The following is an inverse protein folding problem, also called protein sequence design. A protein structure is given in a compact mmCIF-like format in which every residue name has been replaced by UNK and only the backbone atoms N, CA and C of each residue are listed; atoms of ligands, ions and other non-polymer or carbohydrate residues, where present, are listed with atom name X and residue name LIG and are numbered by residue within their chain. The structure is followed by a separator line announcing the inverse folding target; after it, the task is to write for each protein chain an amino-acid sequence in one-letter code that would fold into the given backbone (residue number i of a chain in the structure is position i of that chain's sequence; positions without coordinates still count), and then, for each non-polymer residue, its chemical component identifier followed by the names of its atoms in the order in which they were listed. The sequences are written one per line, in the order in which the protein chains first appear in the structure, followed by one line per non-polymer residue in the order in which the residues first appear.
data_IF_531832067932
#
_entry.id   IF_531832067932
#
_cell.length_a   1.000
_cell.length_b   1.000
_cell.length_c   1.000
_cell.angle_alpha   90.00
_cell.angle_beta   90.00
_cell.angle_gamma   90.00
#
_symmetry.space_group_name_H-M   'P 1'
#
loop_
_entity.id
_entity.type
_entity.pdbx_description
1 polymer ?
#
# COMPACT_ATOMS: atom_id res chain seq x y z
N UNK A 1 34.70 22.22 -7.70
CA UNK A 1 33.34 22.81 -8.61
C UNK A 1 32.41 22.48 -7.91
N UNK A 2 31.92 24.11 -7.37
CA UNK A 2 30.66 23.92 -6.55
C UNK A 2 29.52 24.00 -7.60
N UNK A 3 28.81 22.93 -7.55
CA UNK A 3 27.20 22.56 -8.19
C UNK A 3 26.38 23.77 -7.67
N UNK A 4 26.12 24.43 -8.50
CA UNK A 4 25.18 25.70 -8.03
C UNK A 4 23.63 25.15 -8.67
N UNK A 5 22.90 25.09 -8.12
CA UNK A 5 21.61 24.28 -8.46
C UNK A 5 20.60 25.65 -8.63
N UNK A 6 20.13 25.84 -9.91
CA UNK A 6 19.30 26.97 -10.58
C UNK A 6 18.13 26.88 -9.92
N UNK A 7 18.14 27.63 -8.37
CA UNK A 7 17.05 27.36 -7.62
C UNK A 7 15.65 28.69 -8.41
N UNK A 8 14.96 28.36 -8.57
CA UNK A 8 13.47 29.03 -9.38
C UNK A 8 13.14 30.53 -8.66
N UNK A 9 12.56 31.12 -9.62
CA UNK A 9 12.18 32.52 -8.58
C UNK A 9 10.84 32.19 -7.52
N UNK A 10 10.11 30.89 -7.81
CA UNK A 10 8.82 30.68 -7.25
C UNK A 10 9.72 29.49 -6.10
N UNK A 11 10.75 29.11 -5.95
CA UNK A 11 11.53 27.75 -5.06
C UNK A 11 11.93 29.44 -4.35
N UNK A 12 12.58 30.10 -4.19
CA UNK A 12 13.17 31.16 -3.76
C UNK A 12 12.20 31.95 -2.95
N UNK A 13 10.70 32.37 -3.44
CA UNK A 13 9.73 32.65 -2.83
C UNK A 13 8.84 31.95 -1.94
N UNK A 14 9.18 30.79 -2.04
CA UNK A 14 8.74 29.69 -1.43
C UNK A 14 9.62 29.36 -0.03
N UNK A 15 10.56 29.53 0.10
CA UNK A 15 11.66 29.40 1.03
C UNK A 15 11.77 30.56 1.63
N UNK A 16 11.68 31.66 1.31
CA UNK A 16 11.72 32.81 2.39
C UNK A 16 10.33 32.58 3.06
N UNK A 17 9.06 32.25 2.66
CA UNK A 17 7.75 32.51 3.60
C UNK A 17 8.24 31.17 4.37
N UNK A 18 8.69 30.43 4.29
CA UNK A 18 8.96 29.16 5.06
C UNK A 18 9.79 29.68 6.09
N UNK A 19 10.84 30.89 6.18
CA UNK A 19 11.68 30.52 6.97
C UNK A 19 11.44 32.35 7.41
N UNK A 20 9.79 32.72 7.07
CA UNK A 20 9.36 33.90 7.42
C UNK A 20 10.87 35.09 7.53
N UNK A 21 11.42 34.87 6.15
CA UNK A 21 12.28 36.80 5.74
C UNK A 21 11.95 37.15 5.01
N UNK A 22 11.76 38.56 5.78
CA UNK A 22 11.82 39.88 4.93
C UNK A 22 11.51 39.47 3.14
N UNK A 23 11.08 40.22 2.72
CA UNK A 23 11.12 40.11 0.90
C UNK A 23 11.43 41.18 0.68
N UNK A 24 12.70 41.33 -0.16
CA UNK A 24 13.97 42.86 -0.34
C UNK A 24 13.31 43.76 -0.90
N UNK A 25 11.47 43.65 -1.40
CA UNK A 25 11.24 44.67 -2.17
C UNK A 25 9.92 45.51 -0.64
N UNK A 26 10.14 44.63 0.31
CA UNK A 26 8.89 45.37 1.22
C UNK A 26 10.16 46.13 2.31
N UNK A 27 9.20 47.25 2.78
CA UNK A 27 10.31 47.91 4.23
C UNK A 27 10.07 47.55 5.02
N UNK A 28 10.54 47.82 6.22
CA UNK A 28 10.86 47.32 7.58
C UNK A 28 9.71 47.63 8.11
N UNK A 29 9.12 48.36 7.76
CA UNK A 29 8.20 49.19 9.24
C UNK A 29 6.41 48.12 7.98
N UNK A 30 6.40 47.77 7.07
CA UNK A 30 5.55 47.32 6.09
C UNK A 30 5.32 45.66 6.63
N UNK A 31 7.13 45.10 6.92
CA UNK A 31 6.82 43.48 7.45
C UNK A 31 6.19 43.07 8.54
N UNK A 32 7.41 44.34 9.33
CA UNK A 32 6.50 44.05 11.10
C UNK A 32 4.93 44.26 11.17
N UNK A 33 4.57 44.98 10.83
CA UNK A 33 3.20 45.30 10.37
C UNK A 33 2.47 43.70 10.19
N UNK A 34 2.99 43.21 9.19
CA UNK A 34 2.52 41.66 8.78
C UNK A 34 2.83 41.05 9.45
N UNK A 35 3.83 40.75 9.88
CA UNK A 35 4.50 40.00 10.81
C UNK A 35 3.32 39.83 12.20
N UNK A 36 3.28 41.01 12.59
CA UNK A 36 2.54 41.14 13.93
C UNK A 36 1.01 41.05 13.38
N UNK A 37 0.11 41.23 12.46
CA UNK A 37 -0.90 40.78 11.89
C UNK A 37 -1.36 39.23 11.85
N UNK A 38 -0.23 38.57 11.14
CA UNK A 38 -0.19 37.26 11.28
C UNK A 38 0.44 36.16 11.86
N UNK A 39 1.22 36.86 13.07
CA UNK A 39 1.82 35.91 14.57
C UNK A 39 0.69 35.56 15.50
N UNK A 40 -0.30 36.27 15.27
CA UNK A 40 -1.50 36.30 16.35
C UNK A 40 -1.69 35.00 16.35
N UNK A 41 -2.26 34.57 17.49
CA UNK A 41 -3.08 33.16 17.40
C UNK A 41 -3.92 32.55 17.32
N UNK A 42 -4.78 33.66 16.50
CA UNK A 42 -6.15 33.59 15.85
C UNK A 42 -5.86 33.57 14.18
N UNK A 43 -4.59 34.02 13.83
CA UNK A 43 -4.39 34.11 12.37
C UNK A 43 -3.60 32.75 12.30
N UNK A 44 -2.86 32.42 13.21
CA UNK A 44 -2.34 30.86 13.40
C UNK A 44 -2.97 29.87 13.38
N UNK A 45 -4.17 29.93 14.20
CA UNK A 45 -5.06 28.63 14.44
C UNK A 45 -6.31 29.22 12.71
N UNK A 46 -6.24 30.05 12.41
CA UNK A 46 -7.38 29.83 11.06
C UNK A 46 -6.30 29.69 9.79
N UNK A 47 -5.11 29.69 9.85
CA UNK A 47 -4.37 29.15 8.99
C UNK A 47 -4.23 27.43 8.91
N UNK A 48 -3.86 27.24 10.73
CA UNK A 48 -4.06 25.52 11.15
C UNK A 48 -5.68 25.22 10.73
N UNK A 49 -6.90 26.10 10.89
CA UNK A 49 -8.13 25.44 9.95
C UNK A 49 -7.87 24.88 8.66
N UNK A 50 -7.41 26.01 7.65
CA UNK A 50 -7.30 26.02 6.36
C UNK A 50 -6.19 24.95 6.47
N UNK A 51 -5.20 24.76 6.45
CA UNK A 51 -4.36 23.04 6.13
C UNK A 51 -5.05 21.60 7.24
N UNK A 52 -5.61 22.14 8.11
CA UNK A 52 -6.71 20.79 8.43
C UNK A 52 -7.65 20.25 7.38
N UNK A 53 -7.84 21.03 6.50
CA UNK A 53 -8.56 20.68 5.17
C UNK A 53 -8.09 19.46 4.41
N UNK A 54 -6.81 19.90 4.26
CA UNK A 54 -6.02 18.76 3.68
C UNK A 54 -5.83 17.22 4.36
N UNK A 55 -6.68 16.44 3.88
CA UNK A 55 -6.80 15.14 4.02
C UNK A 55 -5.95 14.11 4.91
N UNK A 56 -6.20 14.77 6.64
CA UNK A 56 -5.81 13.65 7.65
C UNK A 56 -7.03 13.52 8.16
N UNK A 57 -7.83 13.15 7.58
CA UNK A 57 -8.97 12.11 8.26
C UNK A 57 -8.42 10.85 8.69
N UNK A 58 -8.12 10.19 9.43
CA UNK A 58 -8.03 8.93 9.91
C UNK A 58 -7.82 7.57 9.21
N UNK A 59 -8.35 7.64 7.96
CA UNK A 59 -8.50 6.47 7.12
C UNK A 59 -7.30 5.65 6.82
N UNK A 60 -6.60 4.57 7.56
CA UNK A 60 -5.61 3.81 7.12
C UNK A 60 -5.11 3.61 5.72
N UNK A 61 -6.31 3.76 4.56
CA UNK A 61 -6.61 4.12 2.96
C UNK A 61 -6.47 5.59 2.59
N UNK A 62 -5.27 5.54 1.71
CA UNK A 62 -5.95 6.87 0.89
C UNK A 62 -6.95 7.08 0.28
N UNK A 63 -7.79 8.16 0.06
CA UNK A 63 -9.20 8.00 -0.28
C UNK A 63 -9.07 8.25 -2.39
N UNK A 64 -9.91 7.46 -2.82
CA UNK A 64 -10.53 7.45 -4.26
C UNK A 64 -10.00 8.68 -4.86
N UNK A 65 -10.02 8.90 -5.66
CA UNK A 65 -9.77 10.12 -6.79
C UNK A 65 -11.29 10.83 -6.62
N UNK A 66 -12.58 9.89 -6.83
CA UNK A 66 -14.12 10.20 -7.00
C UNK A 66 -13.95 11.03 -5.50
N UNK A 67 -13.84 10.42 -4.84
CA UNK A 67 -13.89 10.61 -3.28
C UNK A 67 -13.39 11.78 -3.11
N UNK A 68 -12.22 12.35 -3.36
CA UNK A 68 -11.52 13.39 -3.35
C UNK A 68 -12.08 14.44 -4.08
N UNK A 69 -12.67 14.57 -5.61
CA UNK A 69 -13.42 15.16 -6.41
C UNK A 69 -14.58 15.50 -5.68
N UNK A 70 -15.45 14.68 -4.92
CA UNK A 70 -16.98 14.83 -3.87
C UNK A 70 -16.17 15.76 -2.71
N UNK A 71 -15.31 15.13 -2.05
CA UNK A 71 -14.57 16.25 -1.44
C UNK A 71 -14.55 17.45 -1.66
N UNK A 72 -13.81 17.67 -2.78
CA UNK A 72 -13.34 19.40 -3.06
C UNK A 72 -14.48 20.30 -3.96
N UNK A 73 -14.91 19.37 -4.64
CA UNK A 73 -16.17 20.18 -5.53
C UNK A 73 -17.71 19.99 -5.06
N UNK A 74 -17.96 19.88 -4.29
CA UNK A 74 -19.14 19.28 -3.00
C UNK A 74 -19.38 20.96 -2.23
N UNK A 75 -20.47 21.44 -1.92
CA UNK A 75 -21.14 22.40 -1.04
C UNK A 75 -21.32 21.35 0.70
N UNK A 76 -21.81 22.52 0.91
CA UNK A 76 -22.07 21.91 2.52
C UNK A 76 -23.51 21.22 2.88
N UNK A 77 -24.10 21.59 1.70
CA UNK A 77 -25.67 20.64 1.15
C UNK A 77 -25.32 19.36 0.69
N UNK A 78 -23.68 19.19 0.47
CA UNK A 78 -24.05 17.64 -0.03
C UNK A 78 -24.22 17.88 -1.54
N UNK A 79 -24.40 19.32 -2.53
CA UNK A 79 -24.60 19.28 -4.04
C UNK A 79 -23.29 19.46 -4.51
N UNK A 80 -23.02 19.34 -6.50
CA UNK A 80 -21.75 19.47 -6.36
C UNK A 80 -21.72 20.93 -7.02
N UNK A 81 -20.69 21.45 -6.88
CA UNK A 81 -20.64 22.92 -7.50
C UNK A 81 -19.98 23.13 -8.94
N UNK A 82 -19.63 22.05 -9.70
CA UNK A 82 -19.78 22.74 -10.34
C UNK A 82 -20.23 20.94 -11.71
N UNK A 83 -20.95 20.87 -12.43
CA UNK A 83 -21.39 20.25 -13.53
C UNK A 83 -20.48 18.46 -13.99
N UNK A 84 -19.38 19.67 -14.38
CA UNK A 84 -18.01 18.93 -15.29
C UNK A 84 -17.37 17.51 -13.99
N UNK A 85 -17.85 17.82 -13.18
CA UNK A 85 -17.03 17.26 -11.89
C UNK A 85 -18.43 15.84 -11.36
N UNK A 86 -19.55 16.90 -11.34
CA UNK A 86 -20.57 15.64 -11.16
C UNK A 86 -20.90 14.53 -12.16
N UNK A 87 -20.51 14.72 -13.51
CA UNK A 87 -20.61 13.92 -14.70
C UNK A 87 -19.58 12.82 -14.25
N UNK A 88 -18.49 13.54 -14.29
CA UNK A 88 -17.26 12.73 -14.36
C UNK A 88 -17.09 11.63 -13.56
N UNK A 89 -17.47 12.24 -12.20
CA UNK A 89 -17.14 11.19 -10.40
C UNK A 89 -18.52 10.20 -11.07
N UNK A 90 -19.42 10.06 -11.29
CA UNK A 90 -20.41 9.70 -11.60
C UNK A 90 -20.54 8.90 -12.44
N UNK A 91 -19.98 9.39 -13.77
CA UNK A 91 -19.58 8.21 -14.83
C UNK A 91 -18.85 6.82 -14.33
N UNK A 92 -17.56 7.77 -13.98
CA UNK A 92 -16.65 6.55 -13.02
C UNK A 92 -16.77 5.54 -12.27
N UNK A 93 -18.16 6.38 -11.00
CA UNK A 93 -18.44 4.71 -10.44
C UNK A 93 -19.58 4.01 -10.99
N UNK A 94 -20.28 4.80 -11.64
CA UNK A 94 -21.01 3.77 -12.91
C UNK A 94 -20.43 2.93 -13.59
N UNK A 95 -19.19 3.25 -14.21
CA UNK A 95 -18.81 2.18 -14.80
C UNK A 95 -17.68 1.12 -13.96
N UNK A 96 -17.33 1.67 -12.99
CA UNK A 96 -16.93 0.12 -11.82
C UNK A 96 -17.43 -0.47 -11.74
N UNK A 97 -18.78 0.15 -10.79
CA UNK A 97 -19.89 -0.81 -10.85
C UNK A 97 -20.37 -1.73 -11.34
N UNK A 98 -20.80 -1.70 -12.81
CA UNK A 98 -21.11 -1.86 -14.36
C UNK A 98 -20.22 -3.37 -13.94
N UNK A 99 -19.21 -2.99 -14.39
CA UNK A 99 -17.76 -3.98 -14.15
C UNK A 99 -17.47 -4.87 -13.07
N UNK A 100 -17.96 -4.57 -11.91
CA UNK A 100 -18.26 -5.30 -10.57
C UNK A 100 -19.36 -6.40 -10.58
N UNK A 101 -20.55 -6.04 -11.61
CA UNK A 101 -21.87 -6.81 -11.67
C UNK A 101 -21.37 -7.65 -12.57
N UNK A 102 -20.89 -7.60 -13.67
CA UNK A 102 -21.15 -8.16 -14.73
C UNK A 102 -20.39 -9.59 -14.51
N UNK A 103 -19.88 -9.64 -13.18
CA UNK A 103 -18.89 -11.02 -12.82
C UNK A 103 -19.48 -11.98 -12.35
N UNK A 104 -21.01 -11.94 -11.44
CA UNK A 104 -20.83 -13.00 -10.43
C UNK A 104 -22.98 -13.49 -10.78
N UNK A 105 -23.40 -14.26 -10.90
CA UNK A 105 -24.26 -13.90 -10.43
C UNK A 105 -24.21 -14.87 -9.11
N UNK A 106 -25.28 -14.41 -8.12
CA UNK A 106 -25.60 -14.51 -6.56
C UNK A 106 -24.42 -13.48 -6.01
N UNK A 107 -25.54 -12.95 -5.01
CA UNK A 107 -25.76 -12.19 -4.19
C UNK A 107 -24.87 -11.84 -2.55
N UNK A 108 -25.05 -10.82 -2.66
CA UNK A 108 -24.91 -10.50 -1.03
C UNK A 108 -23.89 -10.68 -0.43
N UNK A 109 -22.48 -10.65 -0.96
CA UNK A 109 -21.31 -10.76 -0.08
C UNK A 109 -20.72 -9.08 0.20
N UNK A 110 -20.79 -9.09 1.15
CA UNK A 110 -20.31 -7.90 1.91
C UNK A 110 -18.79 -7.51 1.29
N UNK A 111 -18.99 -6.69 0.96
CA UNK A 111 -17.18 -5.98 0.63
C UNK A 111 -16.24 -5.54 1.55
N UNK A 112 -16.38 -6.29 2.19
CA UNK A 112 -15.35 -6.20 3.69
C UNK A 112 -13.86 -6.44 3.82
N UNK A 113 -13.34 -7.60 2.67
CA UNK A 113 -12.13 -7.46 2.77
C UNK A 113 -11.23 -6.19 1.81
N UNK A 114 -10.11 -5.98 3.18
CA UNK A 114 -9.01 -4.81 2.59
C UNK A 114 -8.75 -4.90 0.86
N UNK A 115 -7.98 -5.90 0.56
CA UNK A 115 -8.29 -6.67 -0.46
C UNK A 115 -9.13 -6.23 -2.05
N UNK A 116 -10.22 -6.09 -1.57
CA UNK A 116 -11.54 -5.81 -2.14
C UNK A 116 -11.65 -3.93 -2.20
N UNK A 117 -11.59 -3.71 -1.29
CA UNK A 117 -11.53 -2.39 -1.12
C UNK A 117 -10.55 -1.58 -2.22
N UNK A 118 -9.31 -1.70 -1.82
CA UNK A 118 -7.99 -1.79 -2.87
C UNK A 118 -7.89 -1.79 -4.30
N UNK A 119 -8.57 -3.08 -4.82
CA UNK A 119 -8.98 -3.23 -5.86
C UNK A 119 -10.24 -2.14 -6.65
N UNK A 120 -10.89 -1.84 -5.73
CA UNK A 120 -12.53 -0.79 -6.18
C UNK A 120 -11.86 0.16 -6.44
N UNK A 121 -10.85 0.50 -5.34
CA UNK A 121 -10.00 1.75 -5.48
C UNK A 121 -9.45 2.15 -6.24
N UNK A 122 -8.54 1.49 -6.93
CA UNK A 122 -7.58 1.21 -8.11
C UNK A 122 -8.54 1.12 -9.24
N UNK A 123 -9.39 0.94 -9.49
CA UNK A 123 -10.56 0.88 -10.89
C UNK A 123 -10.98 1.93 -10.74
N UNK A 124 -11.41 2.78 -9.68
CA UNK A 124 -12.36 4.16 -9.52
C UNK A 124 -10.49 4.84 -10.44
N UNK A 125 -9.32 5.29 -10.09
CA UNK A 125 -8.36 6.08 -9.97
C UNK A 125 -8.66 5.40 -11.16
N UNK A 126 -8.39 4.55 -11.91
CA UNK A 126 -7.80 4.29 -13.05
C UNK A 126 -8.86 4.47 -14.07
N UNK A 127 -10.31 4.78 -14.13
CA UNK A 127 -10.92 4.67 -14.80
C UNK A 127 -10.99 6.50 -14.70
N UNK A 128 -11.09 7.09 -13.65
CA UNK A 128 -10.92 8.99 -13.76
C UNK A 128 -9.52 9.10 -14.34
N UNK A 129 -9.00 8.94 -14.14
CA UNK A 129 -7.28 9.12 -14.74
C UNK A 129 -7.98 9.02 -16.99
N UNK A 130 -8.55 8.05 -16.85
CA UNK A 130 -8.55 7.83 -18.10
C UNK A 130 -9.89 9.05 -18.63
N UNK A 131 -10.85 9.10 -18.06
CA UNK A 131 -12.05 10.20 -18.36
C UNK A 131 -11.38 11.57 -18.10
N UNK A 132 -10.97 11.40 -17.16
CA UNK A 132 -11.01 13.15 -16.56
C UNK A 132 -9.41 13.84 -17.28
N UNK A 133 -9.03 13.09 -18.50
CA UNK A 133 -7.85 13.61 -19.02
C UNK A 133 -8.36 15.02 -19.75
N UNK A 134 -7.58 15.98 -19.65
CA UNK A 134 -7.76 17.56 -19.79
C UNK A 134 -6.86 17.75 -21.21
N UNK A 135 -7.05 18.50 -22.09
CA UNK A 135 -6.18 18.82 -23.92
C UNK A 135 -4.80 19.24 -23.40
N UNK A 136 -4.77 19.82 -21.73
CA UNK A 136 -3.57 20.75 -21.07
C UNK A 136 -2.72 19.32 -20.59
N UNK A 137 -2.98 17.81 -20.98
CA UNK A 137 -1.88 16.86 -20.75
C UNK A 137 -2.59 16.48 -18.66
N UNK A 138 -3.00 17.14 -18.39
CA UNK A 138 -3.87 17.24 -16.93
C UNK A 138 -5.13 16.66 -16.66
N UNK A 139 -5.51 15.92 -15.30
CA UNK A 139 -7.06 15.49 -14.83
C UNK A 139 -7.20 16.42 -14.40
N UNK A 140 -8.73 16.42 -14.36
CA UNK A 140 -9.46 17.31 -14.23
C UNK A 140 -9.80 17.16 -12.50
N UNK A 141 -9.81 17.99 -11.57
CA UNK A 141 -10.62 17.55 -10.39
C UNK A 141 -9.35 17.34 -9.02
N UNK A 142 -8.43 17.13 -10.20
CA UNK A 142 -7.37 16.33 -8.91
C UNK A 142 -6.98 17.80 -8.16
N UNK A 143 -6.46 18.75 -8.95
CA UNK A 143 -6.19 19.70 -7.73
C UNK A 143 -4.34 19.67 -8.03
N UNK A 144 -3.92 20.21 -7.16
CA UNK A 144 -2.25 19.84 -6.51
C UNK A 144 -1.75 18.31 -6.69
N UNK A 145 -2.99 17.07 -5.99
CA UNK A 145 -2.24 16.06 -6.15
C UNK A 145 -1.72 15.24 -6.93
N UNK A 146 -2.45 15.81 -8.17
CA UNK A 146 -2.08 15.18 -9.62
C UNK A 146 -0.59 15.60 -9.43
N UNK A 147 0.45 16.20 -8.87
CA UNK A 147 2.02 16.74 -9.27
C UNK A 147 2.79 16.25 -8.08
N UNK A 148 2.41 15.22 -7.57
CA UNK A 148 3.18 15.05 -6.44
C UNK A 148 3.83 13.63 -7.09
N UNK A 149 5.03 13.28 -6.34
CA UNK A 149 5.81 12.24 -6.81
C UNK A 149 5.68 11.85 -8.35
N UNK A 150 6.15 13.16 -9.23
CA UNK A 150 5.78 12.78 -10.87
C UNK A 150 7.49 13.67 -11.11
N UNK A 151 7.83 12.92 -12.44
CA UNK A 151 9.10 13.56 -12.98
C UNK A 151 8.47 14.73 -13.81
N UNK A 152 8.75 15.57 -14.42
CA UNK A 152 9.11 16.69 -14.93
C UNK A 152 9.17 16.39 -16.34
N UNK A 153 9.73 15.22 -16.83
CA UNK A 153 9.94 14.87 -18.45
C UNK A 153 9.01 13.63 -18.62
N UNK A 154 7.60 13.45 -17.61
CA UNK A 154 6.52 12.42 -18.20
C UNK A 154 5.20 13.28 -17.72
N UNK A 155 4.58 12.85 -18.84
CA UNK A 155 3.05 13.36 -18.78
C UNK A 155 2.29 12.52 -17.73
N UNK A 156 1.39 13.85 -16.65
CA UNK A 156 1.19 13.83 -15.61
C UNK A 156 0.37 12.84 -15.66
N UNK A 157 -0.89 12.01 -16.66
CA UNK A 157 -1.41 10.85 -16.77
C UNK A 157 -1.33 9.61 -16.56
N UNK A 158 0.32 9.51 -17.35
CA UNK A 158 1.26 8.61 -17.58
C UNK A 158 1.92 7.56 -16.48
N UNK A 159 2.39 9.36 -15.59
CA UNK A 159 2.92 8.93 -14.32
C UNK A 159 1.89 8.45 -13.63
N UNK A 160 0.93 9.16 -13.21
CA UNK A 160 -0.38 8.39 -11.98
C UNK A 160 -0.58 7.11 -12.39
N UNK A 161 -0.81 6.59 -13.65
CA UNK A 161 -1.14 5.31 -14.14
C UNK A 161 0.23 4.60 -13.78
N UNK A 162 1.32 4.58 -13.84
CA UNK A 162 2.18 3.63 -13.41
C UNK A 162 2.05 4.12 -11.49
N UNK A 163 2.13 4.91 -10.62
CA UNK A 163 1.86 5.42 -9.04
C UNK A 163 0.81 4.01 -8.93
N UNK A 164 -0.17 4.06 -9.44
CA UNK A 164 -1.29 3.39 -9.39
C UNK A 164 -0.89 1.86 -9.46
N UNK A 165 -0.40 1.54 -10.62
CA UNK A 165 -0.20 0.36 -11.04
C UNK A 165 0.98 -0.27 -9.80
N UNK A 166 1.89 0.50 -9.57
CA UNK A 166 2.85 0.12 -8.23
C UNK A 166 2.22 -0.06 -7.23
N UNK A 167 1.16 1.22 -6.48
CA UNK A 167 0.17 0.71 -5.42
C UNK A 167 -0.63 -0.55 -5.17
N UNK A 168 -1.32 -1.03 -6.91
CA UNK A 168 -1.75 -2.23 -6.56
C UNK A 168 -0.84 -3.22 -6.45
N UNK A 169 0.13 -3.65 -6.58
CA UNK A 169 1.70 -4.32 -6.65
C UNK A 169 1.65 -4.59 -5.09
N UNK A 170 2.16 -3.37 -4.53
CA UNK A 170 2.30 -3.36 -2.81
C UNK A 170 1.24 -3.72 -2.21
N UNK A 171 0.21 -3.41 -2.48
CA UNK A 171 -0.91 -3.59 -1.69
C UNK A 171 -1.13 -5.65 -1.84
N UNK A 172 -0.45 -6.15 -3.38
CA UNK A 172 -0.28 -7.40 -3.49
C UNK A 172 0.65 -8.47 -2.37
N UNK A 173 1.93 -7.41 -2.04
CA UNK A 173 2.75 -8.19 -1.46
C UNK A 173 2.64 -7.96 -0.18
N UNK A 174 1.60 -6.55 0.74
CA UNK A 174 1.31 -6.45 1.95
C UNK A 174 0.64 -7.99 2.43
N UNK A 175 -0.13 -8.03 1.52
CA UNK A 175 -1.04 -9.41 1.75
C UNK A 175 0.05 -11.00 1.55
N UNK A 176 0.61 -11.30 0.74
CA UNK A 176 1.19 -11.82 0.71
C UNK A 176 2.30 -12.59 2.03
N UNK A 177 3.07 -10.82 2.63
CA UNK A 177 3.68 -10.99 3.62
C UNK A 177 3.06 -11.24 4.76
N UNK A 178 1.51 -10.79 4.72
CA UNK A 178 0.77 -11.19 6.13
C UNK A 178 0.42 -12.49 6.12
N UNK A 179 0.33 -13.02 5.37
CA UNK A 179 0.22 -14.92 5.01
C UNK A 179 1.53 -15.50 5.65
N UNK A 180 2.34 -15.52 4.86
CA UNK A 180 4.12 -15.67 5.47
C UNK A 180 4.22 -15.83 6.67
N UNK A 181 3.85 -14.35 7.15
CA UNK A 181 3.81 -14.03 8.57
C UNK A 181 3.23 -15.48 9.56
N UNK A 182 1.92 -15.35 9.28
CA UNK A 182 0.73 -16.28 9.78
C UNK A 182 1.65 -18.15 9.70
N UNK A 183 2.54 -18.30 8.53
CA UNK A 183 2.65 -19.38 8.79
C UNK A 183 4.09 -19.79 9.32
N UNK A 184 4.85 -18.75 9.32
CA UNK A 184 6.43 -18.32 10.24
C UNK A 184 5.83 -18.67 11.75
N UNK A 185 4.62 -18.28 11.93
CA UNK A 185 3.73 -18.22 13.58
C UNK A 185 3.21 -20.08 13.70
N UNK A 186 3.00 -20.41 12.72
CA UNK A 186 2.75 -21.73 12.83
C UNK A 186 3.15 -22.93 12.87
N UNK A 187 4.57 -22.38 11.95
CA UNK A 187 5.81 -23.50 12.17
C UNK A 187 6.65 -23.26 13.23
N UNK A 188 6.66 -22.11 14.34
CA UNK A 188 7.31 -21.61 15.23
C UNK A 188 6.65 -22.54 16.55
N UNK A 189 5.17 -22.91 16.24
CA UNK A 189 4.15 -23.64 17.45
C UNK A 189 4.73 -24.98 16.88
N UNK A 190 4.25 -25.65 15.86
CA UNK A 190 5.19 -26.58 15.87
C UNK A 190 6.46 -26.91 16.29
N UNK A 191 7.19 -26.63 15.93
CA UNK A 191 8.73 -26.95 15.84
C UNK A 191 9.17 -26.71 17.76
N UNK A 192 7.99 -26.14 18.31
CA UNK A 192 8.08 -26.04 19.72
C UNK A 192 7.48 -27.38 20.42
N UNK A 193 6.14 -27.75 20.11
CA UNK A 193 5.24 -28.60 20.22
C UNK A 193 6.83 -30.00 20.28
N UNK A 194 7.23 -29.99 18.68
CA UNK A 194 8.19 -31.13 18.58
C UNK A 194 9.31 -31.33 19.49
N UNK A 195 9.92 -30.08 19.94
CA UNK A 195 10.87 -30.07 20.77
C UNK A 195 10.32 -30.29 22.27
N UNK A 196 9.49 -30.40 22.48
CA UNK A 196 8.82 -30.81 23.76
C UNK A 196 8.24 -31.85 24.04
N UNK A 197 7.61 -33.11 22.61
CA UNK A 197 7.72 -34.45 22.69
C UNK A 197 8.85 -34.98 22.19
N UNK A 198 10.39 -34.34 21.64
CA UNK A 198 11.35 -35.06 21.78
C UNK A 198 11.96 -35.00 23.52
N UNK A 199 12.19 -33.88 24.22
CA UNK A 199 12.70 -33.96 25.58
C UNK A 199 11.55 -35.04 26.26
N UNK A 200 10.66 -34.98 26.15
CA UNK A 200 9.45 -36.19 27.23
C UNK A 200 9.88 -37.27 26.55
N UNK A 201 10.49 -37.65 25.84
CA UNK A 201 10.57 -38.96 25.08
C UNK A 201 11.75 -39.84 25.68
N UNK A 202 10.96 -41.24 26.78
CA UNK A 202 11.94 -41.64 27.58
C UNK A 202 13.11 -42.10 27.21
N UNK A 203 14.13 -41.57 27.64
CA UNK A 203 15.91 -42.47 27.19
C UNK A 203 15.68 -44.01 27.75
N UNK A 204 15.58 -44.84 26.10
CA UNK A 204 16.23 -46.28 26.61
C UNK A 204 15.29 -46.97 27.90
N UNK A 205 14.31 -47.55 27.38
CA UNK A 205 14.32 -48.64 28.10
C UNK A 205 15.40 -50.00 27.67
N UNK A 206 16.22 -50.62 28.77
CA UNK A 206 17.33 -52.18 28.20
C UNK A 206 16.45 -52.98 27.40
N UNK A 207 16.53 -53.48 26.35
CA UNK A 207 15.73 -54.38 25.99
C UNK A 207 16.32 -55.90 26.84
N UNK A 208 15.14 -56.52 27.85
CA UNK A 208 15.48 -57.57 28.17
C UNK A 208 15.55 -58.67 27.14
N UNK A 209 16.92 -59.38 27.44
CA UNK A 209 17.21 -60.63 26.82
C UNK A 209 16.37 -61.22 25.96
N UNK A 210 15.79 -61.49 25.07
CA UNK A 210 14.61 -62.40 24.59
C UNK A 210 15.56 -63.81 24.60
N UNK A 211 15.10 -64.71 25.47
CA UNK A 211 15.25 -66.53 25.54
C UNK A 211 15.38 -66.80 24.00
N UNK A 212 16.02 -67.35 23.59
CA UNK A 212 16.10 -67.43 22.24
C UNK A 212 15.32 -68.66 21.92
N UNK A 213 14.62 -69.51 21.76
CA UNK A 213 13.45 -70.37 20.98
C UNK A 213 13.72 -70.62 19.77
N UNK A 214 14.62 -71.72 18.70
CA UNK A 214 14.63 -72.50 17.70
C UNK A 214 13.44 -72.43 17.10
N UNK A 215 13.08 -72.17 15.61
CA UNK A 215 12.60 -72.97 15.31
C UNK A 215 12.20 -72.57 13.24
N UNK A 216 13.12 -73.13 12.49
CA UNK A 216 13.19 -72.59 11.06
C UNK A 216 11.73 -72.23 10.33
N UNK A 217 12.36 -71.42 9.40
CA UNK A 217 10.80 -71.01 8.47
C UNK A 217 11.13 -72.34 7.48
N UNK A 218 10.00 -71.58 6.31
CA UNK A 218 9.89 -71.43 5.14
C UNK A 218 9.80 -69.82 4.39
N UNK A 219 10.88 -69.44 3.37
CA UNK A 219 10.66 -67.91 3.37
C UNK A 219 9.35 -67.72 2.28
N UNK A 220 8.67 -66.70 2.21
CA UNK A 220 8.96 -65.25 0.93
C UNK A 220 7.92 -64.69 1.90
N UNK A 221 9.08 -63.56 1.46
CA UNK A 221 8.40 -62.20 1.95
C UNK A 221 9.25 -61.03 0.93
N UNK A 222 8.89 -60.42 0.34
CA UNK A 222 9.65 -59.20 -0.76
C UNK A 222 9.63 -58.28 0.20
N UNK A 223 11.20 -57.89 -0.07
CA UNK A 223 10.95 -56.21 1.03
C UNK A 223 9.86 -54.66 0.71
N UNK A 224 9.09 -53.96 1.45
CA UNK A 224 8.70 -52.49 1.50
C UNK A 224 9.68 -52.00 1.34
N UNK A 225 9.93 -50.98 0.23
CA UNK A 225 10.64 -49.54 0.04
C UNK A 225 10.28 -48.70 1.08
N UNK A 226 10.96 -48.01 1.81
CA UNK A 226 10.89 -47.36 3.11
C UNK A 226 11.82 -46.72 2.04
N UNK A 227 10.53 -45.14 1.92
CA UNK A 227 11.11 -43.55 1.17
C UNK A 227 12.29 -43.48 2.23
N UNK A 228 13.54 -43.21 1.86
CA UNK A 228 14.34 -42.45 2.91
C UNK A 228 14.40 -41.41 1.79
N UNK A 229 13.92 -40.36 1.90
CA UNK A 229 14.05 -39.38 1.02
C UNK A 229 15.54 -38.16 2.27
N UNK A 230 16.49 -38.08 1.81
CA UNK A 230 18.10 -37.86 2.43
C UNK A 230 17.85 -36.51 1.78
N UNK A 231 16.95 -35.59 2.64
CA UNK A 231 16.43 -34.28 2.41
C UNK A 231 17.94 -33.28 2.09
N UNK A 232 19.23 -33.93 3.06
CA UNK A 232 19.89 -33.16 3.57
C UNK A 232 21.05 -32.63 2.47
N UNK A 233 21.31 -33.69 1.32
CA UNK A 233 21.50 -33.42 -0.28
C UNK A 233 20.97 -32.77 -0.98
N UNK A 234 19.92 -32.06 -1.21
CA UNK A 234 18.85 -31.46 -1.82
C UNK A 234 18.97 -30.54 -1.31
N UNK A 235 19.22 -29.69 -0.32
CA UNK A 235 19.25 -28.49 0.51
C UNK A 235 20.66 -27.68 0.05
N UNK A 236 21.92 -28.72 0.05
CA UNK A 236 23.07 -28.63 -0.10
C UNK A 236 23.49 -28.07 -1.61
N UNK A 237 22.65 -28.76 -2.31
CA UNK A 237 22.33 -28.71 -4.14
C UNK A 237 21.68 -27.69 -4.29
N UNK A 238 20.51 -27.14 -3.41
CA UNK A 238 19.98 -25.91 -3.69
C UNK A 238 20.65 -24.81 -3.60
N UNK A 239 21.38 -24.95 -2.55
CA UNK A 239 22.30 -23.48 -1.87
C UNK A 239 23.36 -22.92 -2.70
N UNK A 240 23.71 -24.35 -3.55
CA UNK A 240 25.46 -23.96 -4.30
C UNK A 240 24.57 -23.41 -5.86
N UNK A 241 23.20 -24.00 -6.33
CA UNK A 241 22.52 -23.27 -7.49
C UNK A 241 22.33 -21.50 -7.04
N UNK A 242 22.09 -21.11 -5.78
CA UNK A 242 21.98 -19.49 -5.47
C UNK A 242 22.87 -19.06 -5.49
N UNK A 243 23.79 -19.38 -5.19
CA UNK A 243 25.22 -18.54 -4.99
C UNK A 243 25.39 -18.44 -3.60
N UNK A 244 24.95 -18.87 -2.33
CA UNK A 244 24.82 -19.03 -1.32
C UNK A 244 25.82 -19.86 -0.14
#
# INVERSE_FOLDING_TARGET
MEETTQVTVCDRISQNRRDNMQPSYMSDTHWATMVEKYSTEEAKKKSAKTGKSHGDEGLDEPPSYTALARKTHTGKDGSFLDEHTEELALEVEEAVEQMLQDGSPLGDSKIDSTAASNAKRYLLNQKYIKRGKTKKGIVYGLGSVQYKNISASVPIPVSLKRNLDVDMRMSGFETTISEVKEDIAGVKEDFSALKTEINSRPQGQPQAPVQSQHQPQPQAQSPPQHLTTNNQSDIDRWCQKLGM
#
